data_IF_172640757718
#
_entry.id   IF_172640757718
#
_cell.length_a   1.000
_cell.length_b   1.000
_cell.length_c   1.000
_cell.angle_alpha   90.00
_cell.angle_beta   90.00
_cell.angle_gamma   90.00
#
_symmetry.space_group_name_H-M   'P 1'
#
loop_
_entity.id
_entity.type
_entity.pdbx_description
1 polymer ?
#
# COMPACT_ATOMS: atom_id res chain seq x y z
N UNK A 1 -2.60 16.09 -3.92
CA UNK A 1 -2.05 15.13 -2.94
C UNK A 1 -0.72 14.73 -2.69
N UNK A 2 0.35 16.23 -2.47
CA UNK A 2 1.24 16.03 -1.17
C UNK A 2 1.20 16.90 -0.15
N UNK A 3 0.41 17.10 0.44
CA UNK A 3 0.41 17.84 1.98
C UNK A 3 -0.11 17.27 2.74
N UNK A 4 -0.14 15.71 2.77
CA UNK A 4 -1.35 14.80 3.93
C UNK A 4 -0.54 13.59 4.21
N UNK A 5 0.48 13.42 4.27
CA UNK A 5 1.55 11.90 4.86
C UNK A 5 2.40 12.18 5.50
N UNK A 6 2.62 13.49 6.31
CA UNK A 6 2.94 13.65 7.82
C UNK A 6 4.58 13.09 7.79
N UNK A 7 5.30 12.31 6.66
CA UNK A 7 6.72 11.80 6.52
C UNK A 7 7.25 12.58 5.13
N UNK A 8 8.50 12.50 5.45
CA UNK A 8 9.34 12.94 3.94
C UNK A 8 9.00 11.64 3.08
N UNK A 9 8.56 11.22 1.96
CA UNK A 9 8.17 10.45 1.14
C UNK A 9 9.48 9.77 0.25
N UNK A 10 10.54 10.37 0.56
CA UNK A 10 11.75 10.00 -0.45
C UNK A 10 12.88 9.33 0.76
N UNK A 11 12.11 8.83 1.77
CA UNK A 11 12.81 8.02 3.28
C UNK A 11 12.83 6.60 2.76
N UNK A 12 12.33 6.12 1.64
CA UNK A 12 11.93 4.43 1.48
C UNK A 12 10.84 4.24 2.22
N UNK A 13 9.71 4.93 2.21
CA UNK A 13 8.62 4.89 3.30
C UNK A 13 7.57 4.16 1.70
N UNK A 14 6.99 3.41 1.64
CA UNK A 14 5.98 2.15 0.93
C UNK A 14 4.55 3.34 1.70
N UNK A 15 3.70 3.84 0.62
CA UNK A 15 2.42 3.79 1.00
C UNK A 15 1.60 2.82 0.19
N UNK A 16 0.85 2.29 1.25
CA UNK A 16 -0.14 1.25 0.28
C UNK A 16 -1.49 1.43 0.54
N UNK A 17 -1.85 1.29 -0.91
CA UNK A 17 -3.85 1.58 -0.36
C UNK A 17 -4.28 0.14 -0.99
N UNK A 18 -6.03 0.18 -0.19
CA UNK A 18 -6.74 -0.71 -0.83
C UNK A 18 -7.78 0.51 -1.61
N UNK A 19 -8.39 -0.26 -2.19
CA UNK A 19 -9.69 -0.47 -2.94
C UNK A 19 -10.78 -0.63 -2.02
N UNK A 20 -11.99 0.00 -1.99
CA UNK A 20 -13.27 -0.31 -0.88
C UNK A 20 -13.81 -2.06 -1.19
N UNK A 21 -13.53 -2.04 -2.23
CA UNK A 21 -13.86 -3.86 -2.35
C UNK A 21 -12.66 -4.69 -2.22
N UNK A 22 -11.57 -4.09 -1.43
CA UNK A 22 -10.71 -5.42 -0.97
C UNK A 22 -9.91 -6.44 -1.86
N UNK A 23 -10.25 -5.94 -3.09
CA UNK A 23 -9.72 -6.65 -4.65
C UNK A 23 -8.37 -6.08 -5.06
N UNK A 24 -8.51 -4.67 -5.01
CA UNK A 24 -7.08 -4.35 -5.34
C UNK A 24 -6.33 -3.33 -4.30
N UNK A 25 -4.55 -3.46 -4.58
CA UNK A 25 -3.79 -2.24 -3.76
C UNK A 25 -2.64 -1.80 -4.60
N UNK A 26 -2.51 -0.39 -4.27
CA UNK A 26 -1.77 0.38 -5.06
C UNK A 26 -0.47 0.84 -4.40
N UNK A 27 0.53 0.83 -4.31
CA UNK A 27 1.51 0.76 -3.61
C UNK A 27 2.47 2.13 -4.21
N UNK A 28 2.84 3.29 -3.41
CA UNK A 28 3.56 4.44 -3.96
C UNK A 28 4.90 4.04 -3.23
N UNK A 29 5.89 4.53 -4.33
CA UNK A 29 7.00 4.70 -3.49
C UNK A 29 8.03 5.69 -4.18
N UNK A 30 8.69 6.28 -3.71
CA UNK A 30 9.35 7.83 -4.15
C UNK A 30 10.48 6.94 -4.22
N UNK A 31 11.12 7.58 -5.38
CA UNK A 31 12.85 7.32 -5.53
C UNK A 31 13.61 8.77 -4.96
N UNK A 32 14.52 8.03 -4.13
CA UNK A 32 15.39 8.87 -3.48
C UNK A 32 17.00 9.00 -4.02
N UNK A 33 17.47 9.68 -4.74
CA UNK A 33 18.70 10.01 -5.45
C UNK A 33 19.63 10.73 -4.26
N UNK A 34 20.70 11.33 -4.04
CA UNK A 34 21.20 12.00 -2.93
C UNK A 34 22.00 13.26 -3.81
N UNK A 35 21.88 13.52 -5.37
CA UNK A 35 22.25 14.68 -6.04
C UNK A 35 21.56 14.75 -7.04
N UNK A 36 20.49 14.81 -7.71
CA UNK A 36 19.62 15.78 -8.45
C UNK A 36 18.59 15.50 -8.02
N UNK A 37 17.73 16.79 -7.80
CA UNK A 37 16.47 16.76 -7.82
C UNK A 37 15.04 16.82 -9.14
N UNK A 38 14.80 15.56 -9.14
CA UNK A 38 14.00 15.14 -10.62
C UNK A 38 13.79 13.39 -10.16
N UNK A 39 12.91 13.01 -9.54
CA UNK A 39 12.69 11.48 -9.09
C UNK A 39 11.23 11.39 -9.11
N UNK A 40 10.96 10.55 -10.44
CA UNK A 40 9.63 9.60 -9.96
C UNK A 40 9.02 9.14 -9.17
N UNK A 41 8.19 8.70 -9.17
CA UNK A 41 7.66 7.46 -8.30
C UNK A 41 7.27 6.14 -9.36
N UNK A 42 7.32 5.04 -7.93
CA UNK A 42 6.75 4.24 -8.58
C UNK A 42 5.55 3.41 -7.92
N UNK A 43 4.48 3.62 -9.20
CA UNK A 43 3.03 3.12 -8.56
C UNK A 43 2.71 1.69 -9.10
N UNK A 44 2.64 0.67 -7.78
CA UNK A 44 2.65 -1.09 -8.36
C UNK A 44 0.94 -0.98 -8.29
N UNK A 45 0.51 -1.71 -9.13
CA UNK A 45 -0.78 -2.24 -9.04
C UNK A 45 -0.70 -3.58 -8.42
N UNK A 46 -1.79 -4.14 -7.90
CA UNK A 46 -1.93 -5.50 -7.73
C UNK A 46 -3.60 -5.77 -7.57
N UNK A 47 -4.35 -6.23 -8.37
CA UNK A 47 -5.81 -6.89 -8.43
C UNK A 47 -5.83 -7.85 -8.35
N UNK A 48 -6.53 -8.03 -7.46
CA UNK A 48 -7.16 -10.10 -7.19
C UNK A 48 -8.16 -10.42 -8.54
N UNK A 49 -8.21 -11.37 -9.23
CA UNK A 49 -9.02 -12.17 -10.36
C UNK A 49 -10.12 -12.61 -9.44
N UNK A 50 -9.81 -13.16 -8.34
CA UNK A 50 -10.75 -13.68 -7.21
C UNK A 50 -9.99 -13.50 -5.91
N UNK A 51 -11.62 -13.55 -4.95
CA UNK A 51 -10.89 -13.41 -3.87
C UNK A 51 -10.86 -12.01 -3.10
N UNK A 52 -10.55 -11.89 -1.59
CA UNK A 52 -10.41 -10.24 -1.36
C UNK A 52 -9.13 -10.46 0.21
N UNK A 53 -8.63 -9.30 0.22
CA UNK A 53 -7.46 -9.11 1.20
C UNK A 53 -8.10 -8.91 2.71
N UNK A 54 -8.48 -9.86 3.29
CA UNK A 54 -9.05 -10.22 3.95
C UNK A 54 -8.75 -9.21 5.71
N UNK A 55 -7.90 -9.21 6.09
CA UNK A 55 -7.39 -9.04 7.12
C UNK A 55 -6.01 -7.77 7.52
N UNK A 56 -6.66 -6.85 6.35
CA UNK A 56 -6.33 -5.30 6.24
C UNK A 56 -6.31 -4.69 7.68
N UNK A 57 -5.16 -4.28 8.35
CA UNK A 57 -5.03 -3.27 9.29
C UNK A 57 -6.71 -2.53 9.64
N UNK A 58 -6.84 -2.48 10.48
CA UNK A 58 -8.31 -1.37 10.99
C UNK A 58 -7.10 -0.12 11.73
N UNK A 59 -7.26 0.95 11.35
CA UNK A 59 -6.90 1.80 12.01
C UNK A 59 -7.93 2.87 12.12
N UNK A 60 -8.03 3.86 13.75
CA UNK A 60 -8.77 4.99 13.58
C UNK A 60 -7.87 6.51 13.00
N UNK A 61 -6.65 6.23 12.26
CA UNK A 61 -6.63 7.49 11.63
C UNK A 61 -5.88 6.53 10.15
N UNK A 62 -6.08 7.65 9.63
CA UNK A 62 -6.17 7.52 8.12
C UNK A 62 -4.83 7.10 7.30
N UNK A 63 -3.83 6.82 8.54
CA UNK A 63 -2.34 6.83 8.08
C UNK A 63 -2.26 5.60 9.27
N UNK A 64 -1.89 4.05 9.15
CA UNK A 64 -1.12 3.45 10.17
C UNK A 64 0.22 2.97 9.78
N UNK A 65 1.53 2.76 10.51
CA UNK A 65 2.54 2.69 10.30
C UNK A 65 2.53 0.89 10.09
N UNK A 66 3.42 0.29 9.23
CA UNK A 66 2.82 -1.13 9.53
C UNK A 66 4.34 -1.91 9.14
N UNK A 67 5.14 -2.85 9.78
CA UNK A 67 6.19 -3.12 9.72
C UNK A 67 6.26 -3.65 8.45
N UNK A 68 7.48 -4.06 7.44
CA UNK A 68 7.58 -4.69 6.32
C UNK A 68 6.76 -6.07 6.43
N UNK A 69 7.24 -7.05 7.30
CA UNK A 69 6.52 -7.95 7.67
C UNK A 69 5.04 -8.94 7.86
N UNK A 70 4.41 -7.67 8.07
CA UNK A 70 3.73 -7.87 8.64
C UNK A 70 3.04 -7.44 6.97
N UNK A 71 3.19 -6.46 6.51
CA UNK A 71 2.75 -6.38 5.30
C UNK A 71 2.23 -7.30 4.18
N UNK A 72 3.99 -8.08 4.03
CA UNK A 72 3.84 -9.49 3.39
C UNK A 72 2.41 -10.44 4.28
N UNK A 73 2.51 -10.46 5.35
CA UNK A 73 1.54 -11.56 5.59
C UNK A 73 -0.25 -11.18 4.82
N UNK A 74 0.01 -9.86 5.30
CA UNK A 74 -1.72 -9.12 5.10
C UNK A 74 -1.64 -9.15 3.41
N UNK A 75 -0.47 -9.55 2.40
CA UNK A 75 -0.96 -9.39 1.24
C UNK A 75 -0.83 -10.86 0.58
N UNK A 76 -0.34 -11.92 1.48
CA UNK A 76 -0.39 -12.92 1.16
C UNK A 76 -2.18 -13.87 1.50
N UNK A 77 -2.24 -13.37 2.40
CA UNK A 77 -4.11 -13.68 3.10
C UNK A 77 -5.09 -13.39 2.21
N UNK A 78 -5.63 -14.00 1.29
CA UNK A 78 -6.55 -13.94 0.61
C UNK A 78 -7.66 -15.00 0.70
N UNK A 79 -8.95 -14.40 1.13
CA UNK A 79 -10.11 -14.85 1.03
C UNK A 79 -10.82 -14.80 0.16
N UNK A 80 -11.10 -16.28 -0.65
CA UNK A 80 -11.82 -16.57 -1.97
C UNK A 80 -13.40 -15.89 -1.31
N UNK A 81 -13.65 -15.39 -2.59
CA UNK A 81 -15.91 -15.56 -2.12
C UNK A 81 -15.78 -16.71 -2.82
N UNK A 82 -16.46 -17.26 -1.25
CA UNK A 82 -17.35 -18.76 -1.83
C UNK A 82 -18.36 -17.90 -2.71
N UNK A 83 -18.31 -18.89 -4.27
CA UNK A 83 -19.63 -18.34 -4.43
C UNK A 83 -21.05 -18.52 -3.78
N UNK A 84 -21.48 -17.22 -3.49
CA UNK A 84 -23.01 -18.07 -2.84
C UNK A 84 -24.29 -18.73 -3.95
#
# INVERSE_FOLDING_TARGET
MQHRLGHDPRSGTLYVFRNRARTMIRILVYEACTHEPGRGYWLLTKRLSRGRFAHWPSSASPLSPIAAHRLRHVLSQLVYCADE
#
